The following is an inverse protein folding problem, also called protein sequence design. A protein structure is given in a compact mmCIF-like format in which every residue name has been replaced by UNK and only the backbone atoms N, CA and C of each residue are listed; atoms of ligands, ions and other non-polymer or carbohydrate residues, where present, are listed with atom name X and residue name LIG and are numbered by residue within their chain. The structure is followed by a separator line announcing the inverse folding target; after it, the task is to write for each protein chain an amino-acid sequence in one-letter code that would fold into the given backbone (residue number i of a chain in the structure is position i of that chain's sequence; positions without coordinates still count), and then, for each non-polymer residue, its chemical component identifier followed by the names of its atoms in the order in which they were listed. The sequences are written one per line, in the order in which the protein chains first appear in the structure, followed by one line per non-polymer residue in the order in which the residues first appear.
data_IF_689948945279
#
_entry.id   IF_689948945279
#
_cell.length_a   1.000
_cell.length_b   1.000
_cell.length_c   1.000
_cell.angle_alpha   90.00
_cell.angle_beta   90.00
_cell.angle_gamma   90.00
#
_symmetry.space_group_name_H-M   'P 1'
#
loop_
_entity.id
_entity.type
_entity.pdbx_description
1 polymer ?
#
# COMPACT_ATOMS: atom_id res chain seq x y z
N UNK A 1 36.30 -0.81 22.14
CA UNK A 1 35.12 -1.45 22.95
C UNK A 1 34.16 -0.02 23.50
N UNK A 2 33.42 0.05 22.32
CA UNK A 2 31.82 -0.25 22.08
C UNK A 2 30.63 -0.14 23.43
N UNK A 3 29.68 0.44 23.37
CA UNK A 3 28.86 1.28 22.34
C UNK A 3 28.30 2.23 22.74
N UNK A 4 27.66 3.47 21.69
CA UNK A 4 26.51 4.68 22.04
C UNK A 4 25.63 4.31 22.61
N UNK A 5 24.77 4.70 23.22
CA UNK A 5 23.36 4.67 24.05
C UNK A 5 22.49 4.94 23.11
N UNK A 6 21.30 3.93 22.74
CA UNK A 6 20.52 3.79 22.09
C UNK A 6 19.86 5.31 22.26
N UNK A 7 19.50 5.87 20.76
CA UNK A 7 18.08 6.99 20.56
C UNK A 7 17.06 6.26 20.57
N UNK A 8 16.09 6.66 21.79
CA UNK A 8 14.95 6.07 21.73
C UNK A 8 13.94 7.58 20.21
N UNK A 9 13.13 6.75 19.68
CA UNK A 9 12.52 7.88 18.99
C UNK A 9 11.35 8.32 19.63
N UNK A 10 11.35 10.01 19.72
CA UNK A 10 10.27 10.56 20.33
C UNK A 10 9.51 10.97 19.32
N UNK A 11 8.17 9.60 19.50
CA UNK A 11 7.16 9.71 18.86
C UNK A 11 6.38 10.95 19.33
N UNK A 12 6.27 12.30 18.91
CA UNK A 12 4.94 13.38 19.59
C UNK A 12 3.79 12.61 19.13
N UNK A 13 2.72 13.15 20.46
CA UNK A 13 1.60 12.94 20.45
C UNK A 13 1.11 13.35 19.38
N UNK A 14 0.76 13.28 17.81
CA UNK A 14 0.15 13.38 16.71
C UNK A 14 -1.49 13.94 17.18
N UNK A 15 -2.33 14.65 16.95
CA UNK A 15 -3.72 14.75 17.84
C UNK A 15 -4.59 14.31 16.52
N UNK A 16 -5.88 13.98 16.90
CA UNK A 16 -6.90 12.76 16.13
C UNK A 16 -6.66 13.61 14.07
N UNK A 17 -6.15 14.61 14.47
CA UNK A 17 -6.49 15.46 12.66
C UNK A 17 -5.01 14.93 12.20
N UNK A 18 -3.90 14.83 13.24
CA UNK A 18 -2.46 15.18 12.32
C UNK A 18 -1.94 13.33 11.72
N UNK A 19 -2.55 12.61 12.64
CA UNK A 19 -2.31 11.12 12.35
C UNK A 19 -3.09 10.84 10.85
N UNK A 20 -3.93 11.36 10.30
CA UNK A 20 -4.86 11.09 9.17
C UNK A 20 -3.56 11.75 7.99
N UNK A 21 -2.78 12.82 7.91
CA UNK A 21 -2.23 13.57 7.39
C UNK A 21 -1.02 13.32 7.41
N UNK A 22 -0.11 12.57 8.34
CA UNK A 22 0.73 12.03 8.47
C UNK A 22 0.60 10.25 7.52
N UNK A 23 -0.29 9.81 7.96
CA UNK A 23 -0.73 8.52 6.87
C UNK A 23 -1.05 8.87 5.55
N UNK A 24 -1.56 10.00 5.01
CA UNK A 24 -1.43 10.27 3.64
C UNK A 24 -0.28 11.19 3.01
N UNK A 25 0.40 11.29 3.92
CA UNK A 25 2.04 11.75 3.43
C UNK A 25 2.96 10.74 3.36
N UNK A 26 3.19 9.46 4.38
CA UNK A 26 3.45 8.56 4.19
C UNK A 26 2.88 7.64 3.36
N UNK A 27 1.88 7.51 2.80
CA UNK A 27 1.18 7.07 1.55
C UNK A 27 1.67 6.99 0.14
N UNK A 28 1.98 8.46 0.26
CA UNK A 28 2.33 9.42 -0.89
C UNK A 28 3.76 9.13 -1.14
N UNK A 29 4.40 9.16 -0.24
CA UNK A 29 6.00 8.62 0.10
C UNK A 29 6.15 7.48 -0.83
N UNK A 30 5.70 6.44 -0.26
CA UNK A 30 5.48 5.05 -0.51
C UNK A 30 5.38 4.86 -2.42
N UNK A 31 3.67 5.75 -2.48
CA UNK A 31 3.78 6.04 -4.08
C UNK A 31 4.54 6.51 -4.97
N UNK A 32 5.50 7.66 -4.57
CA UNK A 32 6.73 8.15 -5.31
C UNK A 32 7.52 6.97 -5.17
N UNK A 33 8.06 6.03 -4.51
CA UNK A 33 8.81 4.72 -4.72
C UNK A 33 8.39 3.54 -4.15
N UNK A 34 7.23 3.35 -5.64
CA UNK A 34 6.28 2.01 -5.71
C UNK A 34 7.65 0.70 -5.99
N UNK A 35 8.75 0.89 -6.49
CA UNK A 35 9.97 0.23 -6.85
C UNK A 35 10.88 -0.28 -5.77
N UNK A 36 10.76 0.45 -4.54
CA UNK A 36 11.83 0.14 -3.44
C UNK A 36 10.54 -0.38 -2.25
N UNK A 37 9.59 -1.09 -2.72
CA UNK A 37 8.08 -1.36 -1.79
C UNK A 37 7.45 -2.60 -2.32
N UNK A 38 6.82 -3.71 -1.50
CA UNK A 38 6.16 -4.58 -1.99
C UNK A 38 5.21 -4.20 -2.49
N UNK A 39 4.50 -4.74 -3.72
CA UNK A 39 3.15 -4.70 -3.98
C UNK A 39 2.14 -4.44 -2.97
N UNK A 40 2.14 -5.06 -1.94
CA UNK A 40 1.45 -5.43 -0.39
C UNK A 40 1.03 -3.76 -0.44
N UNK A 41 2.35 -3.06 0.13
CA UNK A 41 2.32 -1.58 1.16
C UNK A 41 1.90 -0.98 -0.18
N UNK A 42 1.71 -0.79 -1.39
CA UNK A 42 1.80 0.22 -2.71
C UNK A 42 -0.04 0.20 -2.79
N UNK A 43 -0.53 -1.48 -2.92
CA UNK A 43 -1.28 -1.67 -2.62
C UNK A 43 -2.04 -0.83 -1.35
N UNK A 44 -1.78 -0.97 -0.44
CA UNK A 44 -2.31 -0.63 0.84
C UNK A 44 -1.82 1.31 0.72
N UNK A 45 -0.72 1.85 0.04
CA UNK A 45 -0.72 3.20 0.25
C UNK A 45 -1.78 3.55 -0.80
N UNK A 46 -2.28 3.24 -1.95
CA UNK A 46 -2.96 3.65 -2.81
C UNK A 46 -4.25 3.93 -2.12
N UNK A 47 -4.98 2.72 -1.41
CA UNK A 47 -6.29 2.93 -0.68
C UNK A 47 -5.84 3.67 0.64
N UNK A 48 -5.07 3.97 1.18
CA UNK A 48 -4.87 5.37 1.88
C UNK A 48 -5.42 6.62 1.35
N UNK A 49 -4.42 6.78 0.40
CA UNK A 49 -4.92 7.98 -0.56
C UNK A 49 -6.18 7.89 -1.40
N UNK A 50 -6.77 6.79 -1.84
CA UNK A 50 -8.39 6.80 -2.29
C UNK A 50 -9.41 7.21 -1.16
N UNK A 51 -8.90 6.55 -0.01
CA UNK A 51 -9.54 7.09 1.24
C UNK A 51 -9.49 8.64 1.82
N UNK A 52 -8.66 9.36 1.85
CA UNK A 52 -8.23 10.36 2.81
C UNK A 52 -7.77 11.71 1.56
N UNK A 53 -7.45 11.46 0.12
CA UNK A 53 -7.37 12.67 -0.99
C UNK A 53 -8.31 13.27 -0.67
N UNK A 54 -8.27 14.93 -0.86
CA UNK A 54 -9.11 15.68 -1.69
C UNK A 54 -9.09 15.72 -2.53
N UNK A 55 -8.15 15.06 -3.26
CA UNK A 55 -7.70 15.63 -5.14
C UNK A 55 -7.93 14.31 -5.68
N UNK A 56 -8.89 14.75 -6.82
CA UNK A 56 -9.53 14.14 -7.40
C UNK A 56 -9.14 13.39 -8.59
N UNK A 57 -7.39 13.78 -8.97
CA UNK A 57 -6.46 13.38 -9.53
C UNK A 57 -5.99 12.55 -9.29
N UNK A 58 -4.99 12.74 -7.86
CA UNK A 58 -4.13 11.93 -7.00
C UNK A 58 -5.25 10.74 -6.67
N UNK A 59 -6.31 10.30 -7.09
CA UNK A 59 -7.48 10.06 -6.06
C UNK A 59 -7.32 8.45 -7.49
N UNK A 60 -7.28 9.11 -8.75
CA UNK A 60 -7.62 8.79 -9.68
C UNK A 60 -6.35 8.00 -10.56
N UNK A 61 -4.98 8.47 -10.41
CA UNK A 61 -4.01 7.81 -10.38
C UNK A 61 -3.77 6.73 -9.34
N UNK A 62 -3.99 6.67 -8.34
CA UNK A 62 -4.48 5.34 -7.00
C UNK A 62 -5.30 4.51 -7.53
N UNK A 63 -5.96 4.91 -8.28
CA UNK A 63 -6.88 4.01 -8.83
C UNK A 63 -6.73 3.05 -10.00
N UNK A 64 -6.11 3.89 -10.93
CA UNK A 64 -5.53 3.01 -11.98
C UNK A 64 -4.57 2.62 -11.51
N UNK A 65 -3.32 2.96 -10.79
CA UNK A 65 -2.38 1.94 -10.43
C UNK A 65 -2.73 0.30 -9.42
N UNK A 66 -4.12 1.01 -8.78
CA UNK A 66 -4.69 -0.29 -7.98
C UNK A 66 -5.28 -1.30 -9.12
N UNK A 67 -5.50 -0.85 -10.05
CA UNK A 67 -6.31 -1.99 -11.13
C UNK A 67 -4.77 -2.10 -12.53
N UNK A 68 -3.60 -1.64 -12.39
CA UNK A 68 -2.99 -2.55 -13.23
C UNK A 68 -1.98 -3.35 -11.86
N UNK A 69 -1.97 -3.54 -10.43
CA UNK A 69 -1.78 -4.64 -9.61
C UNK A 69 -2.39 -5.66 -9.72
N UNK A 70 -4.20 -5.56 -9.54
CA UNK A 70 -4.77 -6.13 -9.76
C UNK A 70 -4.72 -7.46 -10.93
N UNK A 71 -3.95 -7.14 -11.77
CA UNK A 71 -3.41 -8.26 -12.76
C UNK A 71 -3.13 -9.33 -12.86
N UNK A 72 -3.71 -9.84 -11.17
CA UNK A 72 -3.85 -11.45 -11.51
C UNK A 72 -4.41 -11.75 -12.42
N UNK A 73 -3.50 -13.06 -12.84
CA UNK A 73 -4.05 -13.65 -14.15
C UNK A 73 -5.53 -14.29 -13.83
N UNK A 74 -6.44 -14.21 -14.83
CA UNK A 74 -7.67 -14.91 -14.25
C UNK A 74 -7.24 -16.32 -14.54
N UNK A 75 -6.48 -16.65 -15.39
CA UNK A 75 -6.23 -18.50 -15.21
C UNK A 75 -5.34 -19.26 -13.67
N UNK A 76 -4.73 -18.48 -13.07
CA UNK A 76 -4.40 -18.49 -11.70
C UNK A 76 -5.73 -18.64 -10.73
N UNK A 77 -7.08 -17.69 -10.99
CA UNK A 77 -7.89 -18.14 -10.29
C UNK A 77 -9.10 -19.37 -10.52
N UNK A 78 -8.77 -19.51 -12.10
CA UNK A 78 -9.34 -20.76 -12.32
C UNK A 78 -8.40 -21.86 -12.34
N UNK A 79 -7.43 -21.98 -12.36
CA UNK A 79 -6.92 -22.98 -11.52
C UNK A 79 -6.84 -23.29 -9.95
N UNK A 80 -7.49 -21.90 -8.90
CA UNK A 80 -7.64 -22.85 -7.98
C UNK A 80 -9.23 -22.88 -7.85
N UNK A 81 -10.14 -22.72 -8.65
CA UNK A 81 -11.91 -22.49 -8.92
C UNK A 81 -11.88 -24.40 -9.35
N UNK A 82 -10.65 -24.69 -10.41
CA UNK A 82 -10.83 -26.03 -10.91
C UNK A 82 -10.20 -26.84 -10.52
N UNK A 83 -9.24 -27.29 -9.70
CA UNK A 83 -8.12 -28.13 -9.49
C UNK A 83 -8.79 -29.69 -10.56
N UNK A 84 -7.51 -29.45 -11.14
CA UNK A 84 -7.66 -30.68 -12.34
C UNK A 84 -7.84 -31.97 -11.56
N UNK A 85 -8.97 -32.60 -11.00
CA UNK A 85 -9.58 -33.80 -10.66
C UNK A 85 -11.19 -34.70 -10.75
N UNK A 86 -10.96 -35.17 -11.87
CA UNK A 86 -12.37 -35.79 -12.63
C UNK A 86 -12.17 -36.52 -13.81
N UNK A 87 -11.16 -37.08 -13.84
CA UNK A 87 -11.18 -38.59 -15.07
C UNK A 87 -11.31 -39.88 -14.12
N UNK A 88 -12.39 -40.23 -13.57
CA UNK A 88 -12.53 -41.77 -13.81
C UNK A 88 -14.08 -41.95 -14.59
#
# INVERSE_FOLDING_TARGET
MNHPLSHSPVIPPSTTGDWMHDRLTEARGVLADTTQHPDSLVILAARVVIGQTNDAVECGDALELLRLLDRRPLHAIAAAAFPKGGAA
#
